data_IF_841464800268
#
_entry.id   IF_841464800268
#
_cell.length_a   1.000
_cell.length_b   1.000
_cell.length_c   1.000
_cell.angle_alpha   90.00
_cell.angle_beta   90.00
_cell.angle_gamma   90.00
#
_symmetry.space_group_name_H-M   'P 1'
#
loop_
_entity.id
_entity.type
_entity.pdbx_description
1 polymer ?
#
# COMPACT_ATOMS: atom_id res chain seq x y z
N UNK A 1 -46.05 -28.76 4.30
CA UNK A 1 -44.93 -29.58 5.22
C UNK A 1 -43.85 -28.69 4.75
N UNK A 2 -43.91 -27.30 5.54
CA UNK A 2 -42.78 -25.99 5.33
C UNK A 2 -41.23 -27.02 6.25
N UNK A 3 -40.54 -27.03 5.54
CA UNK A 3 -38.89 -27.14 6.54
C UNK A 3 -38.92 -25.92 7.50
N UNK A 4 -38.43 -26.64 9.31
CA UNK A 4 -37.98 -25.25 9.61
C UNK A 4 -36.62 -24.85 9.10
N UNK A 5 -37.14 -23.75 9.65
CA UNK A 5 -35.80 -22.79 9.33
C UNK A 5 -34.74 -22.78 10.49
N UNK A 6 -33.67 -23.56 10.63
CA UNK A 6 -32.62 -23.76 11.67
C UNK A 6 -32.38 -22.29 12.43
N UNK A 7 -33.17 -21.95 13.00
CA UNK A 7 -32.58 -20.81 14.24
C UNK A 7 -31.08 -20.65 14.76
N UNK A 8 -30.66 -19.30 14.40
CA UNK A 8 -29.02 -19.88 14.98
C UNK A 8 -29.03 -19.83 16.74
N UNK A 9 -28.08 -20.77 17.20
CA UNK A 9 -27.98 -20.91 18.56
C UNK A 9 -27.78 -19.56 19.13
N UNK A 10 -28.80 -19.12 20.70
CA UNK A 10 -28.92 -18.05 21.31
C UNK A 10 -27.48 -18.60 22.52
N UNK A 11 -27.02 -17.03 21.73
CA UNK A 11 -25.58 -16.86 22.90
C UNK A 11 -24.64 -15.78 21.93
N UNK A 12 -24.65 -15.45 20.72
CA UNK A 12 -23.83 -14.39 19.88
C UNK A 12 -24.46 -13.23 19.87
N UNK A 13 -23.92 -12.12 20.72
CA UNK A 13 -23.91 -11.32 20.69
C UNK A 13 -23.31 -10.28 19.40
N UNK A 14 -24.12 -9.63 18.51
CA UNK A 14 -23.52 -9.03 17.24
C UNK A 14 -22.43 -8.03 17.18
N UNK A 15 -22.02 -7.87 18.65
CA UNK A 15 -21.47 -6.44 18.74
C UNK A 15 -19.66 -7.24 19.05
N UNK A 16 -19.55 -8.52 19.29
CA UNK A 16 -18.29 -9.21 19.66
C UNK A 16 -17.41 -9.07 18.49
N UNK A 17 -16.81 -7.97 17.80
CA UNK A 17 -16.04 -7.88 17.45
C UNK A 17 -15.01 -9.06 17.25
N UNK A 18 -14.96 -9.92 16.07
CA UNK A 18 -14.46 -10.98 15.83
C UNK A 18 -12.81 -10.95 16.24
N UNK A 19 -12.69 -11.59 17.04
CA UNK A 19 -11.21 -11.21 17.93
C UNK A 19 -10.12 -11.81 16.26
N UNK A 20 -10.20 -12.54 15.51
CA UNK A 20 -9.91 -12.64 14.24
C UNK A 20 -9.77 -11.39 13.17
N UNK A 21 -10.93 -10.98 12.94
CA UNK A 21 -10.82 -9.70 12.55
C UNK A 21 -10.44 -8.60 12.61
N UNK A 22 -10.11 -8.00 14.40
CA UNK A 22 -9.29 -7.55 15.10
C UNK A 22 -8.14 -7.36 14.44
N UNK A 23 -7.33 -8.48 14.84
CA UNK A 23 -6.08 -8.67 14.70
C UNK A 23 -5.87 -8.33 13.22
N UNK A 24 -6.60 -8.91 12.03
CA UNK A 24 -6.74 -8.91 10.36
C UNK A 24 -6.22 -7.31 10.54
N UNK A 25 -7.48 -6.59 11.11
CA UNK A 25 -7.24 -5.02 10.92
C UNK A 25 -6.02 -4.83 11.86
N UNK A 26 -5.76 -4.88 12.33
CA UNK A 26 -4.36 -4.56 12.69
C UNK A 26 -3.09 -4.60 12.15
N UNK A 27 -2.88 -6.23 11.25
CA UNK A 27 -2.02 -6.50 10.89
C UNK A 27 -1.79 -6.13 9.47
N UNK A 28 -3.35 -5.84 9.00
CA UNK A 28 -3.46 -4.65 8.00
C UNK A 28 -2.99 -3.38 7.90
N UNK A 29 -3.00 -2.93 8.56
CA UNK A 29 -3.13 -1.63 9.20
C UNK A 29 -1.16 -1.53 9.11
N UNK A 30 -0.59 -2.21 9.85
CA UNK A 30 0.82 -2.32 9.62
C UNK A 30 1.84 -2.70 8.42
N UNK A 31 0.97 -3.42 7.44
CA UNK A 31 1.11 -3.66 6.05
C UNK A 31 1.00 -2.37 5.42
N UNK A 32 -0.02 -1.35 5.53
CA UNK A 32 -0.61 -0.63 4.91
C UNK A 32 0.85 0.11 5.51
N UNK A 33 1.44 0.84 6.56
CA UNK A 33 2.37 1.90 7.35
C UNK A 33 3.98 1.26 6.72
N UNK A 34 4.46 -0.08 6.23
CA UNK A 34 5.46 -0.23 5.46
C UNK A 34 5.43 -0.13 4.00
N UNK A 35 4.06 -0.49 3.78
CA UNK A 35 4.04 0.19 1.99
C UNK A 35 3.66 1.67 1.66
N UNK A 36 3.59 2.67 3.07
CA UNK A 36 3.47 3.76 2.73
C UNK A 36 4.99 4.33 2.90
N UNK A 37 5.71 3.80 3.68
CA UNK A 37 7.22 4.20 4.48
C UNK A 37 8.68 3.91 2.95
N UNK A 38 7.90 2.53 2.52
CA UNK A 38 8.65 2.46 1.30
C UNK A 38 8.47 3.24 0.13
N UNK A 39 7.24 3.59 -0.22
CA UNK A 39 7.09 4.67 -1.10
C UNK A 39 6.97 5.86 -1.11
N UNK A 40 7.11 6.21 0.14
CA UNK A 40 8.07 7.50 0.40
C UNK A 40 9.35 7.74 0.08
N UNK A 41 10.41 6.50 0.75
CA UNK A 41 11.50 6.30 0.61
C UNK A 41 11.91 6.59 -0.96
N UNK A 42 10.81 5.82 -1.86
CA UNK A 42 11.34 5.94 -3.59
C UNK A 42 10.80 6.72 -4.34
N UNK A 43 9.88 7.72 -3.99
CA UNK A 43 9.62 9.30 -4.04
C UNK A 43 10.79 10.12 -3.84
N UNK A 44 11.56 9.96 -2.56
CA UNK A 44 12.60 10.64 -2.36
C UNK A 44 13.70 10.49 -2.95
N UNK A 45 13.78 9.12 -3.28
CA UNK A 45 15.46 9.01 -4.30
C UNK A 45 15.04 8.97 -5.52
N UNK A 46 13.90 9.17 -6.44
CA UNK A 46 13.54 9.94 -7.55
C UNK A 46 13.66 11.49 -7.51
N UNK A 47 13.27 12.24 -6.43
CA UNK A 47 13.02 13.52 -6.64
C UNK A 47 14.43 14.00 -6.46
N UNK A 48 15.41 12.84 -5.56
CA UNK A 48 16.91 13.27 -5.68
C UNK A 48 17.93 13.11 -7.07
N UNK A 49 16.89 11.97 -7.85
CA UNK A 49 17.51 11.63 -8.99
C UNK A 49 17.71 13.00 -10.12
N UNK A 50 15.86 12.89 -10.11
CA UNK A 50 15.40 14.24 -10.98
C UNK A 50 16.11 15.91 -10.59
N UNK A 51 16.35 16.26 -9.45
CA UNK A 51 17.04 17.46 -8.80
C UNK A 51 18.22 17.74 -9.32
N UNK A 52 19.25 16.27 -10.02
CA UNK A 52 20.55 16.55 -10.25
C UNK A 52 20.69 16.59 -11.68
N UNK A 53 19.36 16.36 -12.38
CA UNK A 53 19.50 16.57 -13.99
C UNK A 53 19.64 18.13 -14.16
N UNK A 54 19.62 18.74 -13.78
CA UNK A 54 19.51 20.40 -14.18
C UNK A 54 21.40 20.58 -14.07
N UNK A 55 21.31 20.03 -13.60
CA UNK A 55 23.02 20.44 -12.97
C UNK A 55 24.06 19.30 -13.86
N UNK A 56 23.46 17.98 -14.26
CA UNK A 56 24.71 17.14 -15.12
C UNK A 56 24.64 17.50 -16.23
N UNK A 57 25.99 18.42 -16.85
CA UNK A 57 26.44 18.40 -17.88
C UNK A 57 26.46 17.02 -19.08
N UNK A 58 27.24 16.00 -18.52
CA UNK A 58 27.47 14.95 -19.54
C UNK A 58 26.52 14.47 -19.85
N UNK A 59 26.34 13.59 -21.18
CA UNK A 59 24.53 13.34 -21.80
C UNK A 59 24.48 11.46 -20.87
N UNK A 60 25.51 11.06 -20.47
CA UNK A 60 25.77 10.03 -20.40
C UNK A 60 24.97 9.80 -18.21
N UNK A 61 25.44 10.87 -17.90
CA UNK A 61 25.05 11.26 -16.32
C UNK A 61 23.81 11.43 -16.59
N UNK A 62 23.80 12.38 -17.39
CA UNK A 62 21.82 12.76 -17.62
C UNK A 62 21.14 11.26 -17.49
N UNK A 63 21.87 10.58 -18.64
CA UNK A 63 20.81 9.17 -19.15
C UNK A 63 20.53 7.82 -18.13
N UNK A 64 21.97 8.03 -17.18
CA UNK A 64 22.14 7.53 -16.04
C UNK A 64 20.76 7.89 -14.74
N UNK A 65 21.59 9.41 -14.47
CA UNK A 65 20.34 10.14 -13.54
C UNK A 65 18.37 9.89 -13.97
N UNK A 66 18.64 10.25 -14.77
CA UNK A 66 17.15 10.07 -15.40
C UNK A 66 16.71 8.49 -15.72
N UNK A 67 17.15 7.25 -15.70
CA UNK A 67 17.16 5.93 -15.87
C UNK A 67 16.68 5.76 -13.71
N UNK A 68 17.44 6.59 -13.34
CA UNK A 68 17.63 6.20 -11.70
C UNK A 68 16.07 6.71 -11.51
N UNK A 69 15.63 8.00 -12.07
CA UNK A 69 14.75 9.11 -11.75
C UNK A 69 13.41 8.01 -11.92
N UNK A 70 13.28 7.80 -13.10
CA UNK A 70 11.90 6.62 -13.25
C UNK A 70 11.51 5.06 -12.86
N UNK A 71 12.91 4.28 -12.40
CA UNK A 71 13.26 3.35 -11.54
C UNK A 71 12.33 3.86 -10.48
N UNK A 72 12.71 4.61 -9.54
CA UNK A 72 12.44 5.30 -8.12
C UNK A 72 10.68 5.09 -8.26
N UNK A 73 10.63 6.30 -9.37
CA UNK A 73 9.31 6.50 -9.83
C UNK A 73 8.15 5.58 -9.73
N UNK A 74 8.27 5.00 -10.71
CA UNK A 74 7.81 3.53 -10.89
C UNK A 74 7.42 2.63 -9.71
N UNK A 75 8.76 2.47 -8.93
CA UNK A 75 8.72 1.85 -7.88
C UNK A 75 7.72 2.49 -6.81
N UNK A 76 7.80 3.60 -6.51
CA UNK A 76 6.90 4.26 -5.68
C UNK A 76 5.75 4.03 -6.45
N UNK A 77 5.31 4.28 -7.36
CA UNK A 77 4.17 4.40 -8.03
C UNK A 77 3.16 3.06 -7.61
N UNK A 78 3.90 1.80 -7.58
CA UNK A 78 3.46 0.81 -7.60
C UNK A 78 2.87 0.69 -6.26
N UNK A 79 3.44 1.04 -5.44
CA UNK A 79 3.80 0.79 -3.69
C UNK A 79 2.32 1.35 -3.36
N UNK A 80 2.48 3.05 -4.12
CA UNK A 80 1.37 3.73 -3.84
C UNK A 80 0.11 3.08 -4.03
N UNK A 81 -0.03 2.71 -5.72
CA UNK A 81 -1.94 1.70 -6.35
C UNK A 81 -1.64 0.79 -5.44
N UNK A 82 -0.81 -0.08 -4.79
CA UNK A 82 -0.82 -1.37 -3.69
C UNK A 82 -1.93 -0.84 -2.39
N UNK A 83 -1.60 0.91 -1.91
CA UNK A 83 -2.34 0.93 -0.64
C UNK A 83 -3.46 1.36 -1.25
N UNK A 84 -3.89 2.32 -2.34
CA UNK A 84 -5.36 2.07 -3.05
C UNK A 84 -6.19 1.11 -3.08
N UNK A 85 -5.71 -0.13 -3.91
CA UNK A 85 -6.64 -1.53 -4.11
C UNK A 85 -6.49 -2.07 -2.51
N UNK A 86 -5.82 -1.91 -1.51
CA UNK A 86 -6.10 -2.43 -0.21
C UNK A 86 -7.32 -0.86 0.75
N UNK A 87 -7.22 0.12 0.44
CA UNK A 87 -8.38 0.68 0.90
C UNK A 87 -9.81 0.30 0.06
N UNK A 88 -9.57 -0.25 -0.85
CA UNK A 88 -10.46 0.19 -2.04
C UNK A 88 -11.45 -1.64 -1.43
N UNK A 89 -10.58 -2.48 -1.06
CA UNK A 89 -11.25 -3.88 -0.65
C UNK A 89 -11.15 -4.33 0.98
N UNK A 90 -11.27 -2.71 1.73
CA UNK A 90 -11.64 -2.84 2.84
C UNK A 90 -12.86 -2.33 3.41
N UNK A 91 -13.46 -1.13 2.31
CA UNK A 91 -14.80 -0.52 2.00
C UNK A 91 -15.59 -1.71 1.36
#
# INVERSE_FOLDING_TARGET
>A
MAGEATKPPPGRAPDDLDPARAEGEKVGARIDAAFEKLARKMRARADKAHGKLDAATPAEKRAVLLRRYELYADAAAYLEERLVQRGERST
#
